data_IF_426298117684
#
_entry.id   IF_426298117684
#
_cell.length_a   1.000
_cell.length_b   1.000
_cell.length_c   1.000
_cell.angle_alpha   90.00
_cell.angle_beta   90.00
_cell.angle_gamma   90.00
#
_symmetry.space_group_name_H-M   'P 1'
#
loop_
_entity.id
_entity.type
_entity.pdbx_description
1 polymer ?
#
# COMPACT_ATOMS: atom_id res chain seq x y z
N UNK A 1 26.89 12.97 -42.05
CA UNK A 1 25.81 13.57 -40.79
C UNK A 1 24.36 12.64 -40.09
N UNK A 2 24.72 12.36 -38.62
CA UNK A 2 23.56 11.36 -38.12
C UNK A 2 22.44 12.21 -38.04
N UNK A 3 21.37 12.12 -38.32
CA UNK A 3 20.55 12.85 -38.21
C UNK A 3 19.75 12.32 -36.74
N UNK A 4 20.15 13.21 -35.45
CA UNK A 4 19.33 12.94 -33.78
C UNK A 4 18.16 13.15 -34.54
N UNK A 5 17.50 11.67 -34.30
CA UNK A 5 15.88 11.66 -34.36
C UNK A 5 15.21 12.32 -33.09
N UNK A 6 14.89 13.47 -33.16
CA UNK A 6 13.90 14.20 -32.12
C UNK A 6 12.76 13.60 -31.82
N UNK A 7 12.75 12.04 -30.92
CA UNK A 7 11.44 11.84 -30.96
C UNK A 7 11.43 11.94 -29.35
N UNK A 8 10.60 12.12 -29.38
CA UNK A 8 9.88 12.63 -28.21
C UNK A 8 9.73 11.60 -26.66
N UNK A 9 10.07 12.52 -25.63
CA UNK A 9 10.18 11.36 -24.58
C UNK A 9 8.92 10.30 -24.13
N UNK A 10 7.96 10.38 -24.55
CA UNK A 10 7.03 9.24 -24.58
C UNK A 10 7.65 8.26 -25.71
N UNK A 11 8.19 8.37 -26.64
CA UNK A 11 8.93 7.42 -27.82
C UNK A 11 10.35 6.85 -27.10
N UNK A 12 10.91 7.88 -26.08
CA UNK A 12 12.18 7.30 -25.72
C UNK A 12 12.09 5.51 -24.97
N UNK A 13 12.72 5.22 -25.72
CA UNK A 13 12.56 3.68 -24.62
C UNK A 13 12.93 3.45 -23.37
N UNK A 14 14.28 4.75 -22.97
CA UNK A 14 14.73 4.81 -21.76
C UNK A 14 13.22 5.11 -20.88
N UNK A 15 12.89 6.01 -21.21
CA UNK A 15 11.52 6.18 -20.53
C UNK A 15 10.32 5.86 -20.49
N UNK A 16 9.98 4.75 -21.47
CA UNK A 16 9.04 3.79 -21.28
C UNK A 16 9.74 2.70 -20.67
N UNK A 17 11.03 2.15 -20.66
CA UNK A 17 11.45 0.96 -19.57
C UNK A 17 11.44 1.38 -18.40
N UNK A 18 11.70 2.66 -17.83
CA UNK A 18 11.77 3.21 -16.47
C UNK A 18 10.32 3.54 -16.35
N UNK A 19 9.38 3.74 -16.88
CA UNK A 19 8.01 3.98 -16.26
C UNK A 19 7.10 2.62 -16.36
N UNK A 20 7.43 1.55 -16.80
CA UNK A 20 7.01 0.45 -16.94
C UNK A 20 7.40 -0.40 -15.53
N UNK A 21 8.89 0.12 -15.49
CA UNK A 21 9.43 -0.62 -14.24
C UNK A 21 8.59 -0.38 -13.15
N UNK A 22 8.54 1.36 -12.87
CA UNK A 22 8.16 2.11 -11.67
C UNK A 22 6.63 1.75 -11.85
N UNK A 23 5.75 1.01 -12.29
CA UNK A 23 4.41 0.76 -11.90
C UNK A 23 4.43 0.02 -11.46
N UNK A 24 5.22 -0.93 -11.43
CA UNK A 24 5.39 -2.58 -10.19
C UNK A 24 5.98 -2.36 -9.33
N UNK A 25 4.80 -2.34 -8.18
CA UNK A 25 5.11 -2.47 -6.57
C UNK A 25 6.36 -3.14 -6.05
N UNK A 26 7.05 -2.08 -5.22
CA UNK A 26 8.44 -2.53 -4.73
C UNK A 26 9.44 -1.99 -5.78
N UNK A 27 8.96 -1.12 -6.90
CA UNK A 27 10.30 -0.65 -7.98
C UNK A 27 9.90 0.77 -7.82
N UNK A 28 10.95 1.13 -7.40
CA UNK A 28 11.28 2.82 -6.91
C UNK A 28 12.16 3.19 -8.36
N UNK A 29 11.94 4.40 -8.35
CA UNK A 29 12.93 4.82 -9.80
C UNK A 29 14.17 4.73 -9.65
N UNK A 30 15.28 4.05 -8.36
CA UNK A 30 16.35 4.28 -8.04
C UNK A 30 16.49 2.64 -8.73
N UNK A 31 15.77 1.80 -8.39
CA UNK A 31 15.57 0.56 -8.47
C UNK A 31 15.33 0.22 -10.27
N UNK A 32 14.46 1.14 -10.84
CA UNK A 32 14.06 1.11 -12.07
C UNK A 32 15.07 1.36 -12.89
N UNK A 33 15.92 2.52 -12.72
CA UNK A 33 17.54 2.83 -13.56
C UNK A 33 18.22 1.35 -12.88
N UNK A 34 18.52 0.50 -11.76
CA UNK A 34 19.44 -0.62 -12.14
C UNK A 34 18.90 -1.50 -12.93
N UNK A 35 17.89 -2.09 -12.71
CA UNK A 35 17.55 -2.90 -13.56
C UNK A 35 17.39 -2.35 -15.19
N UNK A 36 17.19 -1.42 -15.77
CA UNK A 36 17.07 -0.70 -17.23
C UNK A 36 19.08 -0.99 -17.45
N UNK A 37 19.88 -0.41 -16.19
CA UNK A 37 21.53 -0.24 -16.47
C UNK A 37 22.06 -1.75 -16.68
N UNK A 38 21.27 -2.51 -16.04
CA UNK A 38 21.11 -4.59 -15.85
C UNK A 38 21.15 -4.93 -17.46
N UNK A 39 20.71 -3.96 -18.27
CA UNK A 39 19.90 -4.50 -19.73
C UNK A 39 18.20 -5.04 -19.98
N UNK A 40 17.33 -4.51 -18.75
CA UNK A 40 16.19 -5.33 -18.88
C UNK A 40 15.18 -4.17 -19.48
N UNK A 41 14.22 -4.43 -20.42
CA UNK A 41 13.57 -3.40 -20.65
C UNK A 41 11.97 -3.44 -20.77
N UNK A 42 11.65 -4.75 -20.57
CA UNK A 42 9.94 -5.09 -21.02
C UNK A 42 10.07 -5.73 -19.77
N UNK A 43 8.75 -5.92 -18.94
CA UNK A 43 8.08 -6.75 -17.92
C UNK A 43 8.44 -8.30 -18.09
N UNK A 44 8.46 -9.10 -19.02
CA UNK A 44 9.20 -10.23 -19.17
C UNK A 44 10.29 -10.62 -19.18
N UNK A 45 11.06 -9.35 -19.00
CA UNK A 45 12.82 -9.40 -18.79
C UNK A 45 12.86 -9.43 -17.01
N UNK A 46 11.70 -8.76 -16.66
CA UNK A 46 11.72 -8.39 -14.71
C UNK A 46 11.25 -10.00 -14.41
N UNK A 47 9.72 -10.69 -15.39
CA UNK A 47 9.34 -11.65 -15.07
C UNK A 47 10.21 -12.96 -15.04
N UNK A 48 11.45 -13.36 -16.16
CA UNK A 48 12.51 -13.62 -16.15
C UNK A 48 13.52 -13.45 -14.71
N UNK A 49 13.88 -12.17 -14.83
CA UNK A 49 14.71 -11.73 -13.08
C UNK A 49 14.73 -12.31 -12.33
N UNK A 50 13.22 -12.20 -11.79
CA UNK A 50 12.32 -12.45 -10.90
C UNK A 50 11.95 -13.88 -10.60
N UNK A 51 12.71 -14.66 -12.02
CA UNK A 51 12.05 -16.18 -11.78
C UNK A 51 9.85 -16.37 -11.50
N UNK A 52 9.23 -16.00 -12.05
CA UNK A 52 8.42 -15.30 -12.02
C UNK A 52 7.75 -15.96 -13.51
N UNK A 53 7.05 -17.29 -13.50
CA UNK A 53 7.26 -18.26 -15.06
C UNK A 53 5.36 -17.06 -15.76
N UNK A 54 5.59 -17.15 -17.13
CA UNK A 54 4.47 -16.58 -17.43
C UNK A 54 3.11 -17.05 -17.11
N UNK A 55 2.23 -16.52 -17.00
CA UNK A 55 1.29 -17.29 -16.24
C UNK A 55 0.75 -17.88 -14.97
N UNK A 56 1.49 -17.71 -13.98
CA UNK A 56 1.95 -17.94 -12.94
C UNK A 56 0.90 -16.98 -11.96
N UNK A 57 0.33 -18.09 -11.66
CA UNK A 57 -0.78 -17.29 -10.34
C UNK A 57 0.08 -17.06 -8.53
N UNK A 58 -0.67 -16.37 -7.68
CA UNK A 58 -0.09 -16.23 -6.18
C UNK A 58 0.29 -17.58 -5.91
N UNK A 59 -0.95 -18.99 -6.16
CA UNK A 59 -0.56 -19.65 -5.50
C UNK A 59 0.50 -20.91 -6.05
N UNK A 60 0.92 -20.30 -7.22
CA UNK A 60 1.97 -20.91 -8.10
C UNK A 60 3.20 -20.61 -7.89
N UNK A 61 3.41 -19.51 -7.40
CA UNK A 61 4.62 -18.58 -6.65
C UNK A 61 4.90 -19.60 -5.59
N UNK A 62 5.98 -20.30 -5.11
CA UNK A 62 6.53 -20.58 -4.18
C UNK A 62 7.28 -19.43 -3.34
N UNK A 63 6.11 -18.99 -2.56
CA UNK A 63 6.43 -18.51 -1.18
C UNK A 63 6.68 -18.84 -0.36
N UNK A 64 7.98 -18.89 0.17
CA UNK A 64 7.95 -18.97 1.88
C UNK A 64 7.25 -20.19 2.03
N UNK A 65 7.62 -21.67 1.28
CA UNK A 65 7.78 -22.79 1.98
C UNK A 65 8.77 -22.75 2.81
N UNK A 66 8.51 -22.26 4.14
CA UNK A 66 9.25 -22.40 5.66
C UNK A 66 9.60 -23.76 5.86
N UNK A 67 10.71 -23.99 4.58
CA UNK A 67 11.22 -26.00 4.52
C UNK A 67 12.64 -24.91 4.82
N UNK A 68 13.02 -25.24 6.33
CA UNK A 68 14.66 -24.79 6.62
C UNK A 68 15.09 -25.30 5.76
N UNK A 69 16.06 -24.11 4.50
CA UNK A 69 16.85 -24.92 3.91
C UNK A 69 17.80 -25.37 4.63
N UNK A 70 18.31 -26.83 5.01
CA UNK A 70 19.14 -27.27 5.75
C UNK A 70 19.95 -27.32 5.08
N UNK A 71 21.71 -27.38 5.26
CA UNK A 71 22.98 -27.69 5.44
C UNK A 71 22.78 -29.36 5.26
N UNK A 72 23.36 -30.26 4.20
CA UNK A 72 24.01 -31.71 4.25
C UNK A 72 23.71 -31.69 5.68
N UNK A 73 23.96 -31.53 6.85
CA UNK A 73 24.08 -32.12 7.54
C UNK A 73 23.20 -31.41 9.09
N UNK A 74 21.97 -30.52 8.43
CA UNK A 74 21.30 -30.62 9.13
C UNK A 74 20.59 -29.14 9.89
N UNK A 75 21.55 -28.16 9.43
CA UNK A 75 21.78 -27.12 10.12
C UNK A 75 21.30 -25.90 8.81
N UNK A 76 20.39 -25.33 9.69
CA UNK A 76 19.05 -24.13 9.07
C UNK A 76 20.33 -23.30 8.28
N UNK A 77 20.23 -22.56 6.92
CA UNK A 77 21.27 -21.75 6.24
C UNK A 77 20.44 -20.56 6.56
N UNK A 78 21.20 -19.46 7.65
CA UNK A 78 20.91 -18.23 7.52
C UNK A 78 21.00 -17.58 6.03
N UNK A 79 19.27 -16.87 6.06
CA UNK A 79 19.21 -16.03 4.80
C UNK A 79 19.54 -15.02 4.93
N UNK A 80 20.03 -14.42 3.78
CA UNK A 80 20.66 -13.13 3.72
C UNK A 80 19.56 -11.96 3.69
N UNK A 81 20.29 -10.82 4.77
CA UNK A 81 19.51 -9.67 4.58
C UNK A 81 18.60 -8.84 3.53
N UNK A 82 17.68 -9.45 3.31
CA UNK A 82 17.12 -8.94 1.90
C UNK A 82 16.37 -7.44 3.21
N UNK A 83 16.83 -6.04 2.69
CA UNK A 83 16.20 -5.01 3.00
C UNK A 83 14.82 -4.87 3.16
N UNK A 84 13.93 -4.96 3.92
CA UNK A 84 12.92 -5.33 4.39
C UNK A 84 12.68 -4.43 5.67
N UNK A 85 11.99 -3.52 6.16
CA UNK A 85 11.73 -2.61 6.99
C UNK A 85 11.56 -3.50 8.71
N UNK A 86 12.46 -3.09 9.39
CA UNK A 86 12.79 -4.01 10.40
C UNK A 86 11.18 -3.39 11.60
N UNK A 87 9.93 -4.28 11.15
CA UNK A 87 8.89 -4.14 12.23
C UNK A 87 8.75 -4.77 13.73
N UNK A 88 9.34 -4.60 14.85
CA UNK A 88 9.24 -4.93 15.52
C UNK A 88 7.66 -5.77 16.22
N UNK A 89 7.93 -6.73 16.04
CA UNK A 89 6.91 -7.66 16.07
C UNK A 89 6.90 -7.91 17.51
N UNK A 90 6.61 -7.73 18.84
CA UNK A 90 6.48 -8.09 20.11
C UNK A 90 5.43 -8.64 20.34
N UNK A 91 4.91 -10.07 20.12
CA UNK A 91 3.86 -11.10 20.27
C UNK A 91 4.33 -12.48 19.84
N UNK A 92 3.82 -13.43 21.03
CA UNK A 92 4.22 -14.56 20.91
C UNK A 92 2.84 -15.23 20.22
N UNK A 93 2.61 -15.25 19.10
CA UNK A 93 1.34 -16.13 18.96
C UNK A 93 0.77 -15.37 17.28
N UNK A 94 0.61 -14.00 16.95
CA UNK A 94 0.60 -13.50 15.74
C UNK A 94 1.16 -13.92 14.28
N UNK A 95 -0.20 -14.58 13.49
CA UNK A 95 0.01 -14.36 12.34
C UNK A 95 0.72 -13.61 11.61
N UNK A 96 2.05 -14.26 11.16
CA UNK A 96 2.77 -13.16 10.23
C UNK A 96 1.42 -13.15 8.68
N UNK A 97 1.71 -11.87 8.64
CA UNK A 97 0.50 -11.54 7.25
C UNK A 97 2.15 -11.86 5.69
N UNK A 98 1.59 -12.26 4.67
CA UNK A 98 2.24 -12.07 3.87
C UNK A 98 2.80 -10.76 3.02
N UNK A 99 4.12 -10.25 3.24
CA UNK A 99 4.65 -9.10 2.36
C UNK A 99 4.46 -9.40 1.21
N UNK A 100 4.11 -8.21 0.31
CA UNK A 100 4.00 -7.54 -0.72
C UNK A 100 5.04 -7.57 -1.85
N UNK A 101 5.98 -9.10 -2.16
CA UNK A 101 7.21 -8.66 -3.08
C UNK A 101 6.97 -8.33 -4.38
N UNK A 102 8.06 -8.31 -4.88
CA UNK A 102 8.31 -7.94 -6.56
C UNK A 102 7.27 -8.92 -6.99
N UNK A 103 8.21 -10.24 -6.99
CA UNK A 103 7.62 -11.87 -7.56
C UNK A 103 5.34 -11.29 -7.30
N UNK A 104 5.39 -11.30 -6.38
CA UNK A 104 3.39 -10.98 -6.43
C UNK A 104 3.57 -10.16 -7.07
N UNK A 105 3.90 -9.31 -6.75
CA UNK A 105 3.52 -7.55 -7.89
C UNK A 105 3.79 -7.82 -9.25
N UNK A 106 4.44 -8.33 -9.27
CA UNK A 106 4.45 -9.08 -11.00
C UNK A 106 3.17 -10.01 -11.39
N UNK A 107 2.84 -11.01 -10.73
CA UNK A 107 1.66 -11.51 -10.88
C UNK A 107 0.68 -11.02 -10.94
N UNK A 108 0.23 -9.94 -9.91
CA UNK A 108 -0.42 -9.11 -9.26
C UNK A 108 -1.21 -7.77 -10.44
N UNK A 109 0.03 -7.59 -11.44
CA UNK A 109 0.27 -6.65 -12.25
C UNK A 109 -1.28 -5.88 -12.67
N UNK A 110 -1.66 -6.94 -13.14
CA UNK A 110 -2.84 -6.43 -13.99
C UNK A 110 -4.24 -5.99 -13.17
N UNK A 111 -3.89 -7.30 -12.32
CA UNK A 111 -5.43 -7.01 -11.27
C UNK A 111 -5.01 -5.59 -10.30
N UNK A 112 -4.06 -5.37 -10.29
CA UNK A 112 -3.86 -3.89 -9.42
C UNK A 112 -3.66 -2.74 -10.32
N UNK A 113 -3.53 -2.58 -11.30
CA UNK A 113 -3.22 -1.45 -12.44
C UNK A 113 -4.72 -1.54 -13.38
N UNK A 114 -6.08 -2.12 -13.17
CA UNK A 114 -7.28 -2.06 -13.54
C UNK A 114 -7.79 -1.57 -12.14
N UNK A 115 -8.53 0.12 -13.04
CA UNK A 115 -9.12 1.03 -12.46
C UNK A 115 -10.48 -0.07 -11.67
N UNK A 116 -10.51 0.63 -10.61
CA UNK A 116 -12.14 0.58 -9.49
C UNK A 116 -13.02 1.56 -9.82
N UNK A 117 -14.26 0.79 -10.16
CA UNK A 117 -15.59 1.82 -10.45
C UNK A 117 -16.34 1.88 -8.94
N UNK A 118 -16.76 3.18 -8.33
CA UNK A 118 -17.14 3.55 -7.94
C UNK A 118 -18.28 2.60 -6.69
N UNK A 119 -19.26 1.69 -7.38
CA UNK A 119 -20.05 0.67 -6.85
C UNK A 119 -18.50 -0.15 -6.15
N UNK A 120 -17.98 -0.76 -6.60
CA UNK A 120 -16.37 -1.32 -5.84
C UNK A 120 -16.06 -0.81 -4.53
N UNK A 121 -15.87 0.63 -5.21
CA UNK A 121 -15.38 1.15 -4.19
C UNK A 121 -15.78 1.39 -2.54
N UNK A 122 -17.38 1.33 -2.89
CA UNK A 122 -18.69 1.66 -1.83
C UNK A 122 -18.79 0.14 -1.17
N UNK A 123 -18.75 -1.14 -1.80
CA UNK A 123 -18.68 -2.42 -1.38
C UNK A 123 -17.67 -2.61 -1.01
N UNK A 124 -16.55 -2.38 -0.76
CA UNK A 124 -14.77 -2.75 -0.47
C UNK A 124 -15.14 -1.89 1.18
N UNK A 125 -15.41 -0.78 1.12
CA UNK A 125 -15.93 0.34 2.38
C UNK A 125 -16.68 -0.60 2.98
N UNK A 126 -18.07 -0.84 2.91
CA UNK A 126 -19.13 -1.60 3.51
C UNK A 126 -18.52 -2.57 4.14
N UNK A 127 -17.69 -3.85 3.03
CA UNK A 127 -17.27 -4.57 4.23
C UNK A 127 -16.36 -4.59 4.81
N UNK A 128 -15.10 -3.38 4.84
CA UNK A 128 -14.48 -3.11 5.76
C UNK A 128 -15.24 -2.57 7.17
N UNK A 129 -15.87 -2.06 6.85
CA UNK A 129 -17.09 -1.16 7.78
C UNK A 129 -17.40 -2.22 8.71
N UNK A 130 -18.12 -3.19 8.27
CA UNK A 130 -18.62 -3.97 9.23
C UNK A 130 -17.59 -4.79 9.90
N UNK A 131 -16.71 -5.28 9.20
CA UNK A 131 -15.63 -5.98 9.72
C UNK A 131 -14.94 -5.72 11.14
N UNK A 132 -14.52 -4.01 10.73
CA UNK A 132 -14.48 -2.92 12.23
C UNK A 132 -15.75 -2.75 13.27
N UNK A 133 -16.39 -3.03 12.65
CA UNK A 133 -17.83 -2.63 13.41
C UNK A 133 -17.96 -3.97 15.12
N UNK A 134 -17.64 -4.81 14.61
CA UNK A 134 -17.59 -6.40 14.81
C UNK A 134 -16.54 -6.11 16.37
N UNK A 135 -15.10 -5.66 15.80
CA UNK A 135 -13.84 -5.67 16.70
C UNK A 135 -13.88 -3.94 17.66
N UNK A 136 -14.60 -3.41 17.26
CA UNK A 136 -14.93 -1.78 17.42
C UNK A 136 -15.59 -1.43 17.32
N UNK A 137 -16.97 -1.05 18.17
CA UNK A 137 -17.97 -0.08 17.59
C UNK A 137 -17.81 1.39 17.59
N UNK A 138 -18.79 2.02 17.04
CA UNK A 138 -18.33 3.23 17.43
C UNK A 138 -17.33 3.84 16.37
N UNK A 139 -16.90 3.57 15.79
CA UNK A 139 -15.65 3.49 14.18
C UNK A 139 -16.77 4.65 13.42
N UNK A 140 -15.71 5.61 13.01
CA UNK A 140 -16.76 6.42 11.86
C UNK A 140 -15.25 6.58 10.84
N UNK A 141 -15.96 6.75 9.45
CA UNK A 141 -14.61 6.41 8.23
C UNK A 141 -15.43 7.74 7.31
N UNK A 142 -14.73 7.85 6.38
CA UNK A 142 -14.52 8.77 5.04
C UNK A 142 -13.39 7.89 4.02
N UNK A 143 -14.12 7.64 2.62
CA UNK A 143 -13.59 7.35 1.86
C UNK A 143 -12.83 8.82 1.25
N UNK A 144 -11.35 8.45 0.63
CA UNK A 144 -10.44 9.90 0.70
C UNK A 144 -10.21 9.30 -1.11
N UNK A 145 -9.02 10.07 -1.36
CA UNK A 145 -8.16 9.85 -2.40
C UNK A 145 -8.84 9.89 -3.82
N UNK A 146 -8.53 9.37 -4.30
CA UNK A 146 -9.37 10.10 -5.84
C UNK A 146 -10.84 9.92 -5.89
N UNK A 147 -11.52 8.86 -4.99
CA UNK A 147 -13.21 8.65 -4.59
C UNK A 147 -13.25 9.99 -4.64
N UNK A 148 -13.06 10.44 -3.29
CA UNK A 148 -13.78 11.51 -2.77
C UNK A 148 -13.36 12.91 -3.77
N UNK A 149 -12.79 13.19 -4.43
CA UNK A 149 -12.05 14.67 -5.61
C UNK A 149 -13.54 13.75 -6.93
N UNK A 150 -14.12 13.22 -6.44
CA UNK A 150 -15.20 12.72 -8.03
C UNK A 150 -14.84 11.72 -9.07
N UNK A 151 -13.46 11.16 -9.03
CA UNK A 151 -12.95 10.38 -9.98
C UNK A 151 -13.99 9.37 -10.32
N UNK A 152 -14.55 8.91 -11.86
CA UNK A 152 -15.53 8.18 -11.60
C UNK A 152 -15.04 6.40 -11.48
N UNK A 153 -13.44 6.68 -11.92
CA UNK A 153 -12.74 5.05 -11.27
C UNK A 153 -11.99 6.12 -10.67
N UNK A 154 -11.80 4.96 -9.43
CA UNK A 154 -9.94 4.86 -8.58
C UNK A 154 -8.99 3.81 -8.82
N UNK A 155 -8.12 4.25 -8.51
CA UNK A 155 -6.57 3.06 -8.77
C UNK A 155 -6.82 2.28 -7.11
N UNK A 156 -7.07 2.73 -6.56
CA UNK A 156 -7.36 2.63 -4.90
C UNK A 156 -7.99 2.78 -4.63
N UNK A 157 -8.31 1.94 -2.71
CA UNK A 157 -8.93 2.62 -1.91
C UNK A 157 -8.87 2.97 -0.65
N UNK A 158 -8.84 4.72 -0.56
CA UNK A 158 -8.17 4.78 0.87
C UNK A 158 -9.35 5.39 1.34
N UNK A 159 -9.42 4.50 3.15
CA UNK A 159 -10.14 5.00 4.25
C UNK A 159 -9.73 5.48 5.38
N UNK A 160 -10.21 6.74 5.83
CA UNK A 160 -9.82 7.18 7.08
C UNK A 160 -10.74 6.89 7.93
N UNK A 161 -10.03 6.60 8.99
CA UNK A 161 -10.88 5.39 9.99
C UNK A 161 -10.80 6.05 11.49
N UNK A 162 -11.52 6.47 12.15
CA UNK A 162 -11.49 6.93 13.34
C UNK A 162 -13.00 7.02 14.30
N UNK A 163 -12.69 7.21 15.61
CA UNK A 163 -14.00 6.75 16.59
C UNK A 163 -14.85 8.26 16.46
N UNK A 164 -16.06 8.06 17.41
CA UNK A 164 -16.72 9.06 17.14
C UNK A 164 -16.74 9.55 18.94
N UNK A 165 -16.47 9.01 19.40
CA UNK A 165 -16.48 9.58 21.03
C UNK A 165 -14.45 10.70 20.94
N UNK A 166 -15.11 11.88 20.89
CA UNK A 166 -13.60 12.59 21.25
C UNK A 166 -12.89 12.51 22.69
N UNK A 167 -13.54 11.91 23.66
CA UNK A 167 -13.06 11.93 25.39
C UNK A 167 -11.38 10.50 24.66
N UNK A 168 -12.08 9.33 24.61
CA UNK A 168 -11.96 7.71 24.43
C UNK A 168 -10.95 7.27 23.37
N UNK A 169 -12.17 8.23 22.49
CA UNK A 169 -11.45 7.67 20.88
C UNK A 169 -10.20 7.71 20.74
N UNK A 170 -9.22 8.34 20.57
CA UNK A 170 -7.71 8.09 20.83
C UNK A 170 -7.40 7.03 21.25
N UNK A 171 -7.55 6.37 22.30
CA UNK A 171 -7.40 5.63 23.16
C UNK A 171 -7.57 3.90 22.33
N UNK A 172 -9.29 4.40 21.86
CA UNK A 172 -9.85 3.18 21.29
C UNK A 172 -9.83 2.94 19.68
N UNK A 173 -8.90 3.67 18.76
CA UNK A 173 -8.53 3.50 17.40
C UNK A 173 -6.79 3.12 17.45
N UNK A 174 -6.11 2.91 18.90
CA UNK A 174 -4.98 2.53 18.74
C UNK A 174 -4.89 1.20 18.75
N UNK A 175 -3.52 0.91 17.55
CA UNK A 175 -3.70 -0.88 17.26
C UNK A 175 -5.07 -1.35 16.52
N UNK A 176 -5.71 -0.54 16.48
CA UNK A 176 -6.69 -1.14 15.80
C UNK A 176 -6.39 -1.63 13.87
N UNK A 177 -5.31 -1.13 13.90
CA UNK A 177 -5.21 -0.56 12.65
C UNK A 177 -4.71 -2.92 12.22
N UNK A 178 -3.48 -2.78 13.24
CA UNK A 178 -3.35 -4.22 13.00
C UNK A 178 -4.23 -5.40 13.10
N UNK A 179 -5.12 -4.99 14.41
CA UNK A 179 -5.76 -5.87 14.56
C UNK A 179 -6.99 -6.41 13.54
N UNK A 180 -7.25 -5.17 13.02
CA UNK A 180 -8.47 -5.12 11.43
C UNK A 180 -7.67 -5.89 10.65
N UNK A 181 -6.79 -5.18 10.13
CA UNK A 181 -5.93 -6.32 9.11
C UNK A 181 -6.07 -7.78 9.37
N UNK A 182 -5.08 -8.21 10.32
CA UNK A 182 -5.74 -9.16 10.34
C UNK A 182 -6.67 -10.14 10.75
N UNK A 183 -7.51 -9.30 11.01
CA UNK A 183 -9.05 -10.19 10.67
C UNK A 183 -9.31 -10.26 9.35
N UNK A 184 -9.04 -8.96 9.00
CA UNK A 184 -9.56 -9.41 7.09
C UNK A 184 -8.67 -10.10 6.35
N UNK A 185 -7.24 -10.26 6.78
CA UNK A 185 -6.65 -11.77 6.43
C UNK A 185 -7.06 -13.23 7.36
N UNK A 186 -7.61 -13.00 8.26
CA UNK A 186 -7.93 -14.49 8.78
C UNK A 186 -9.41 -14.29 7.72
N UNK A 187 -10.36 -13.90 7.02
CA UNK A 187 -11.21 -14.06 6.71
C UNK A 187 -10.82 -14.18 4.76
N UNK A 188 -9.85 -14.14 4.44
CA UNK A 188 -9.39 -13.99 3.22
C UNK A 188 -9.54 -12.88 2.66
N UNK A 189 -9.81 -11.65 2.91
CA UNK A 189 -10.17 -10.50 2.18
C UNK A 189 -8.98 -9.37 2.02
N UNK A 190 -7.99 -9.56 3.03
CA UNK A 190 -6.69 -9.11 2.72
C UNK A 190 -5.54 -10.51 2.41
N UNK A 191 -5.25 -10.12 1.10
CA UNK A 191 -4.36 -10.93 0.92
C UNK A 191 -2.79 -10.96 1.19
N UNK A 192 -2.33 -9.62 0.93
CA UNK A 192 -1.04 -9.36 1.25
C UNK A 192 -0.47 -7.85 2.11
N UNK A 193 -0.02 -8.05 2.66
CA UNK A 193 0.47 -6.66 3.28
C UNK A 193 1.97 -5.68 2.60
N UNK A 194 1.33 -4.55 2.43
CA UNK A 194 2.48 -3.82 1.49
C UNK A 194 3.11 -2.63 2.42
N UNK A 195 2.07 -2.09 3.31
CA UNK A 195 3.18 -1.63 4.04
C UNK A 195 1.78 -1.67 5.75
N UNK A 196 2.64 -1.42 7.29
CA UNK A 196 1.99 -1.26 8.77
C UNK A 196 2.71 -0.86 9.20
N UNK A 197 2.15 0.31 10.00
CA UNK A 197 2.74 1.54 10.77
C UNK A 197 1.93 1.26 12.41
N UNK A 198 2.40 1.67 13.30
CA UNK A 198 1.54 2.28 14.57
C UNK A 198 1.63 3.47 14.44
N UNK A 199 1.19 3.87 15.72
CA UNK A 199 0.93 5.61 16.33
C UNK A 199 2.35 6.21 16.32
N UNK A 200 3.16 6.92 15.74
CA UNK A 200 4.57 7.50 16.12
C UNK A 200 4.29 8.56 16.76
N UNK A 201 4.96 9.52 17.93
CA UNK A 201 5.36 10.14 18.07
C UNK A 201 5.99 11.06 16.92
N UNK A 202 5.57 12.32 16.66
CA UNK A 202 5.86 13.45 15.67
C UNK A 202 7.58 13.28 15.76
N UNK A 203 8.39 12.78 14.75
CA UNK A 203 9.68 13.10 15.29
C UNK A 203 10.08 13.89 13.73
N UNK A 204 10.70 15.07 14.55
CA UNK A 204 11.31 16.28 13.47
C UNK A 204 12.45 15.55 12.78
N UNK A 205 13.53 14.26 13.28
CA UNK A 205 14.28 13.93 12.35
C UNK A 205 14.16 13.11 11.41
N UNK A 206 12.94 12.88 11.16
CA UNK A 206 12.53 11.90 10.19
C UNK A 206 12.02 12.42 9.00
N UNK A 207 12.89 12.44 7.88
CA UNK A 207 12.52 12.81 6.84
C UNK A 207 11.70 12.21 5.77
N UNK A 208 10.87 11.23 6.27
CA UNK A 208 10.30 9.96 5.68
C UNK A 208 8.95 9.73 5.92
N UNK A 209 8.75 10.15 7.24
CA UNK A 209 6.93 9.77 7.53
C UNK A 209 6.26 11.02 7.33
N UNK A 210 5.36 11.16 6.19
CA UNK A 210 4.61 12.14 5.74
C UNK A 210 3.32 12.58 7.29
N UNK A 211 3.27 11.92 7.87
CA UNK A 211 2.18 11.96 9.43
C UNK A 211 2.41 11.04 10.52
N UNK A 212 1.74 10.85 11.88
CA UNK A 212 2.25 10.10 12.57
C UNK A 212 1.24 8.74 12.61
N UNK A 213 -0.05 8.99 11.92
CA UNK A 213 -1.18 7.95 11.91
C UNK A 213 -0.70 6.37 11.79
N UNK A 214 -1.66 5.68 12.18
CA UNK A 214 -1.83 4.28 12.09
C UNK A 214 -2.23 4.13 10.72
N UNK A 215 -1.52 2.94 10.10
CA UNK A 215 -1.54 2.64 8.52
C UNK A 215 -1.48 0.85 8.35
N UNK A 216 -2.31 0.63 7.54
CA UNK A 216 -2.07 -0.65 6.77
C UNK A 216 -2.51 -0.02 5.21
N UNK A 217 -1.06 -0.24 4.66
CA UNK A 217 -1.38 -0.60 2.94
C UNK A 217 -1.68 -1.63 2.70
N UNK A 218 -2.66 -2.25 2.03
CA UNK A 218 -2.68 -4.08 1.83
C UNK A 218 -3.23 -4.17 0.44
N UNK A 219 -3.39 -5.51 -0.28
CA UNK A 219 -4.03 -6.03 -1.12
C UNK A 219 -5.30 -6.87 -0.89
N UNK A 220 -5.98 -6.27 -1.10
CA UNK A 220 -7.68 -6.46 -0.88
C UNK A 220 -8.25 -7.40 -2.04
N UNK A 221 -9.06 -8.43 -2.00
CA UNK A 221 -10.17 -9.32 -2.64
C UNK A 221 -11.48 -9.37 -2.17
N UNK A 222 -11.95 -8.66 -2.63
CA UNK A 222 -13.76 -9.15 -2.26
C UNK A 222 -13.95 -10.45 -2.54
N UNK A 223 -15.25 -11.31 -1.75
CA UNK A 223 -15.48 -12.77 -1.84
C UNK A 223 -15.99 -12.92 -3.26
N UNK A 224 -16.00 -14.04 -3.80
CA UNK A 224 -16.46 -14.02 -5.03
C UNK A 224 -18.08 -14.57 -4.68
N UNK A 225 -18.89 -13.39 -5.67
CA UNK A 225 -20.28 -13.65 -5.42
C UNK A 225 -20.80 -14.32 -7.00
N UNK A 226 -21.09 -15.09 -7.25
CA UNK A 226 -21.99 -15.57 -8.62
C UNK A 226 -20.11 -16.28 -9.58
N UNK A 227 -20.33 -16.03 -10.49
CA UNK A 227 -19.86 -16.57 -11.68
C UNK A 227 -18.60 -14.81 -12.06
N UNK A 228 -18.44 -14.48 -11.70
CA UNK A 228 -17.89 -13.31 -11.46
C UNK A 228 -16.34 -13.55 -10.87
N UNK A 229 -15.40 -13.68 -11.61
CA UNK A 229 -13.86 -13.60 -10.95
C UNK A 229 -13.60 -11.96 -10.36
N UNK A 230 -13.78 -11.87 -8.75
CA UNK A 230 -12.97 -10.77 -7.98
C UNK A 230 -11.56 -10.94 -8.35
N UNK A 231 -11.03 -9.63 -8.26
CA UNK A 231 -9.77 -9.31 -8.38
C UNK A 231 -9.02 -8.65 -7.66
N UNK A 232 -7.37 -8.87 -7.52
CA UNK A 232 -7.25 -8.19 -6.52
C UNK A 232 -6.40 -6.62 -6.38
N UNK A 233 -7.32 -5.70 -5.46
CA UNK A 233 -7.34 -4.10 -5.28
C UNK A 233 -6.21 -3.79 -4.52
N UNK A 234 -5.99 -2.86 -4.35
CA UNK A 234 -5.34 -1.68 -3.10
C UNK A 234 -6.18 -1.40 -2.55
N UNK A 235 -5.83 -1.67 -1.09
CA UNK A 235 -7.10 -1.32 -0.25
C UNK A 235 -6.17 -0.43 1.11
N UNK A 236 -6.39 0.61 0.95
CA UNK A 236 -5.23 1.98 1.81
C UNK A 236 -6.03 2.24 3.53
N UNK A 237 -5.63 1.65 4.65
CA UNK A 237 -6.62 1.42 5.91
C UNK A 237 -5.82 2.60 6.21
N UNK A 238 -6.20 3.63 6.84
CA UNK A 238 -5.29 4.80 7.69
C UNK A 238 -6.23 5.23 8.92
N UNK A 239 -5.96 4.89 10.18
CA UNK A 239 -6.12 5.29 11.63
C UNK A 239 -6.14 6.28 12.25
N UNK A 240 -6.54 8.07 12.44
CA UNK A 240 -6.67 8.87 12.94
C UNK A 240 -7.38 9.35 14.69
N UNK A 241 -6.45 9.50 15.36
CA UNK A 241 -7.45 10.13 16.52
C UNK A 241 -8.47 10.92 16.36
N UNK A 242 -9.64 10.96 16.98
CA UNK A 242 -10.73 11.91 16.29
C UNK A 242 -10.62 13.28 16.07
N UNK A 243 -9.21 13.53 16.75
CA UNK A 243 -8.66 15.17 16.90
C UNK A 243 -7.87 15.74 15.30
N UNK A 244 -7.45 14.69 15.18
CA UNK A 244 -6.80 14.67 13.91
C UNK A 244 -7.62 14.19 12.55
N UNK A 245 -8.98 13.95 12.77
CA UNK A 245 -9.59 13.02 11.78
C UNK A 245 -9.83 14.01 10.28
N UNK A 246 -9.73 15.46 10.69
CA UNK A 246 -10.35 16.12 9.71
C UNK A 246 -8.38 16.54 9.17
N UNK A 247 -7.70 16.99 9.46
CA UNK A 247 -6.46 17.02 8.80
C UNK A 247 -6.10 15.95 8.03
N UNK A 248 -6.62 14.57 8.95
CA UNK A 248 -6.51 13.24 7.58
C UNK A 248 -7.25 13.10 6.63
N UNK A 249 -8.48 13.39 7.21
CA UNK A 249 -9.40 13.85 5.86
C UNK A 249 -8.92 14.51 4.55
N UNK A 250 -8.52 15.57 4.74
CA UNK A 250 -7.90 16.88 3.75
C UNK A 250 -6.28 15.69 3.31
N UNK A 251 -5.25 15.87 4.30
CA UNK A 251 -4.08 15.60 4.00
C UNK A 251 -4.17 13.95 2.97
N UNK A 252 -5.35 13.49 2.89
CA UNK A 252 -5.55 11.70 2.06
C UNK A 252 -6.48 11.88 1.15
N UNK A 253 -7.25 13.74 1.37
CA UNK A 253 -7.90 13.32 -0.01
C UNK A 253 -7.39 14.08 -1.22
N UNK A 254 -6.01 14.78 -0.75
CA UNK A 254 -5.43 15.55 -2.03
C UNK A 254 -5.92 16.19 -2.97
N UNK A 255 -5.56 16.44 -4.44
CA UNK A 255 -4.21 15.86 -5.19
C UNK A 255 -3.06 16.01 -4.36
N UNK A 256 -2.52 15.28 -5.12
CA UNK A 256 -0.36 15.70 -4.51
C UNK A 256 -0.56 17.09 -4.78
N UNK A 257 -0.49 17.72 -5.52
CA UNK A 257 -0.16 19.32 -5.98
C UNK A 257 -0.64 19.63 -5.29
N UNK A 258 -2.17 20.00 -5.13
CA UNK A 258 -2.63 20.61 -3.63
C UNK A 258 -2.22 20.24 -2.26
N UNK A 259 -2.11 19.46 -1.98
CA UNK A 259 -1.12 19.08 -0.68
C UNK A 259 0.20 19.60 -0.69
N UNK A 260 0.76 19.66 -1.52
CA UNK A 260 2.40 19.93 -1.49
C UNK A 260 2.20 21.41 -1.47
N UNK A 261 1.28 22.45 -2.59
CA UNK A 261 0.49 23.73 -1.83
C UNK A 261 0.21 24.72 -0.65
N UNK A 262 -0.29 23.45 -0.24
CA UNK A 262 -1.26 23.54 0.81
C UNK A 262 -0.31 23.74 2.46
N UNK A 263 0.32 22.98 2.04
CA UNK A 263 1.58 22.95 3.33
C UNK A 263 2.57 24.07 2.92
N UNK A 264 2.82 23.77 1.83
CA UNK A 264 3.70 25.49 1.73
C UNK A 264 3.14 26.89 1.83
N UNK A 265 1.54 26.90 1.50
CA UNK A 265 0.97 28.39 1.89
C UNK A 265 0.93 28.49 3.26
N UNK A 266 0.81 27.58 3.92
CA UNK A 266 0.23 27.01 5.45
C UNK A 266 1.33 27.93 6.48
N UNK A 267 2.93 27.67 5.89
CA UNK A 267 4.51 27.78 6.53
C UNK A 267 4.14 29.21 6.01
N UNK A 268 4.45 29.50 4.88
CA UNK A 268 4.68 30.77 3.96
C UNK A 268 3.81 31.86 4.57
N UNK A 269 2.37 31.82 4.26
CA UNK A 269 1.97 32.76 4.91
C UNK A 269 0.63 33.06 6.25
N UNK A 270 1.09 31.78 6.92
CA UNK A 270 0.48 31.71 8.11
C UNK A 270 1.54 30.87 8.84
N UNK A 271 2.76 31.02 8.57
CA UNK A 271 4.09 30.56 10.33
C UNK A 271 3.21 29.39 10.85
N UNK A 272 2.42 28.23 9.88
CA UNK A 272 1.76 27.04 10.40
C UNK A 272 2.19 26.28 9.92
N UNK A 273 2.24 24.72 10.60
CA UNK A 273 2.74 23.58 9.98
C UNK A 273 1.43 22.86 9.56
N UNK A 274 0.91 22.65 8.67
CA UNK A 274 0.08 21.01 7.92
C UNK A 274 0.47 20.25 7.90
N UNK A 275 0.38 19.38 8.30
CA UNK A 275 -0.16 17.91 8.00
C UNK A 275 -1.20 17.16 8.37
N UNK A 276 -1.09 15.74 7.86
CA UNK A 276 -2.59 14.71 7.96
C UNK A 276 -2.62 14.49 9.34
N UNK A 277 -1.72 14.74 10.55
CA UNK A 277 -2.29 14.81 11.79
C UNK A 277 -2.44 15.65 12.50
N UNK A 278 -2.23 16.86 12.20
CA UNK A 278 -2.80 18.39 12.47
C UNK A 278 -2.21 19.83 11.84
N UNK A 279 -2.17 20.86 12.05
CA UNK A 279 -2.26 22.32 11.92
C UNK A 279 -1.30 22.87 13.03
#
# INVERSE_FOLDING_TARGET
MNKISTGTTRESERFQALSTFASIYGIGPVNARKLYDLGLRTIEDLERYYDVPPGSTVDDLPELQESALLTPNGKRIPQPLMSGTKGKGKGKGDVKLPDMSIKIALVLKEDLTTSIPRAEVEEMHQVVMKELQEIQPGCVSTIVGGYRRGKPQSNDVDIIISHSDLKSGAGLVRGLCTKLTQRLYAKGLVTHLMHLSGFHAHNALKTGHWDSLEKALTVFVLASSGKQRRIHRRLDLIFAAPEAYWTAVIGWSGSRMFERDLRLWAKQEKGMKFDSSGL
#
